data_IF_839527268897
#
_entry.id   IF_839527268897
#
_cell.length_a   1.000
_cell.length_b   1.000
_cell.length_c   1.000
_cell.angle_alpha   90.00
_cell.angle_beta   90.00
_cell.angle_gamma   90.00
#
_symmetry.space_group_name_H-M   'P 1'
#
loop_
_entity.id
_entity.type
_entity.pdbx_description
1 polymer ?
#
# COMPACT_ATOMS: atom_id res chain seq x y z
N UNK A 1 64.04 11.07 24.12
CA UNK A 1 62.50 11.71 24.80
C UNK A 1 61.87 11.91 23.43
N UNK A 2 61.15 10.60 22.93
CA UNK A 2 59.99 11.45 21.89
C UNK A 2 58.94 11.08 22.07
N UNK A 3 57.76 12.27 22.29
CA UNK A 3 56.28 12.56 22.37
C UNK A 3 55.64 12.31 21.36
N UNK A 4 55.14 10.53 20.95
CA UNK A 4 54.40 10.20 19.95
C UNK A 4 52.49 11.26 20.25
N UNK A 5 52.50 11.90 19.59
CA UNK A 5 50.90 12.76 19.38
C UNK A 5 50.17 11.88 18.76
N UNK A 6 48.99 11.11 19.39
CA UNK A 6 48.38 10.27 18.61
C UNK A 6 46.74 11.14 18.19
N UNK A 7 46.62 11.67 17.13
CA UNK A 7 45.67 12.05 16.86
C UNK A 7 44.69 10.88 16.18
N UNK A 8 43.46 11.48 17.50
CA UNK A 8 42.45 10.75 17.28
C UNK A 8 41.14 11.43 16.33
N UNK A 9 41.34 10.54 15.19
CA UNK A 9 40.39 11.48 14.03
C UNK A 9 38.86 10.59 14.60
N UNK A 10 37.75 11.88 15.03
CA UNK A 10 36.44 10.62 15.71
C UNK A 10 36.12 10.66 14.06
N UNK A 11 35.56 9.69 12.93
CA UNK A 11 34.95 9.37 12.27
C UNK A 11 33.19 9.87 12.91
N UNK A 12 32.79 10.80 12.67
CA UNK A 12 31.22 11.36 12.97
C UNK A 12 30.56 10.32 11.81
N UNK A 13 30.15 9.27 11.80
CA UNK A 13 29.08 8.51 10.82
C UNK A 13 28.03 9.09 10.89
N UNK A 14 27.95 10.22 10.06
CA UNK A 14 26.58 10.96 9.36
C UNK A 14 25.56 9.65 9.21
N UNK A 15 24.78 9.39 10.03
CA UNK A 15 23.56 8.27 9.72
C UNK A 15 22.81 9.21 9.34
N UNK A 16 22.76 9.23 7.93
CA UNK A 16 21.79 10.01 7.27
C UNK A 16 20.37 9.59 7.07
N UNK A 17 19.78 9.67 7.92
CA UNK A 17 18.54 8.98 8.33
C UNK A 17 17.50 10.08 7.02
N UNK A 18 16.96 9.49 5.99
CA UNK A 18 16.47 10.04 5.03
C UNK A 18 15.05 10.64 6.01
N UNK A 19 15.23 11.71 6.40
CA UNK A 19 13.82 12.25 7.05
C UNK A 19 13.04 12.86 5.60
N UNK A 20 11.81 12.19 5.84
CA UNK A 20 10.98 12.91 4.73
C UNK A 20 11.56 14.37 5.05
N UNK A 21 11.55 15.36 3.77
CA UNK A 21 11.68 16.41 4.07
C UNK A 21 10.63 17.38 4.43
N UNK A 22 9.89 18.15 5.04
CA UNK A 22 8.80 18.65 5.27
C UNK A 22 8.75 19.39 4.28
N UNK A 23 7.30 19.94 3.87
CA UNK A 23 7.00 21.19 3.00
C UNK A 23 7.11 22.09 3.53
N UNK A 24 7.92 23.26 2.35
CA UNK A 24 8.03 24.33 3.16
C UNK A 24 6.71 25.68 3.14
N UNK A 25 5.43 25.28 3.50
CA UNK A 25 4.38 26.27 4.30
C UNK A 25 4.50 26.53 5.36
N UNK A 26 3.48 27.75 4.86
CA UNK A 26 3.10 28.45 6.17
C UNK A 26 2.26 27.33 7.08
N UNK A 27 2.38 28.13 8.14
CA UNK A 27 1.49 27.62 8.83
C UNK A 27 -0.26 27.49 8.38
N UNK A 28 -0.41 28.71 8.06
CA UNK A 28 -1.95 28.84 7.56
C UNK A 28 -2.08 27.53 6.17
N UNK A 29 -1.55 27.46 5.44
CA UNK A 29 -1.06 26.81 3.88
C UNK A 29 -1.31 24.73 4.57
N UNK A 30 0.04 24.99 5.80
CA UNK A 30 -0.10 23.51 6.45
C UNK A 30 -1.69 23.00 7.07
N UNK A 31 -2.46 23.81 7.44
CA UNK A 31 -3.51 23.42 8.30
C UNK A 31 -4.39 23.49 6.85
N UNK A 32 -4.63 24.10 5.94
CA UNK A 32 -5.34 24.12 5.25
C UNK A 32 -5.73 22.71 4.41
N UNK A 33 -3.95 22.34 3.84
CA UNK A 33 -3.48 20.97 3.11
C UNK A 33 -3.83 19.73 4.32
N UNK A 34 -3.93 19.59 5.31
CA UNK A 34 -4.07 18.99 6.47
C UNK A 34 -5.41 18.74 6.38
N UNK A 35 -6.13 19.92 6.58
CA UNK A 35 -7.62 19.32 6.61
C UNK A 35 -8.58 18.84 5.31
N UNK A 36 -8.06 19.58 4.04
CA UNK A 36 -8.59 19.27 2.90
C UNK A 36 -8.37 17.40 3.24
N UNK A 37 -7.63 17.13 3.03
CA UNK A 37 -6.67 15.77 2.88
C UNK A 37 -7.36 14.98 4.02
N UNK A 38 -7.55 14.99 5.45
CA UNK A 38 -7.81 14.31 6.69
C UNK A 38 -9.08 14.51 5.74
N UNK A 39 -10.16 15.08 5.41
CA UNK A 39 -11.07 15.15 5.15
C UNK A 39 -11.93 14.03 3.91
N UNK A 40 -10.57 14.41 3.16
CA UNK A 40 -10.84 13.14 1.82
C UNK A 40 -10.57 11.67 2.15
N UNK A 41 -9.65 11.47 3.16
CA UNK A 41 -9.59 10.32 3.55
C UNK A 41 -10.52 9.60 4.10
N UNK A 42 -11.26 10.79 5.36
CA UNK A 42 -12.49 10.53 6.01
C UNK A 42 -13.58 10.00 5.24
N UNK A 43 -13.81 10.83 4.15
CA UNK A 43 -14.86 10.37 2.83
C UNK A 43 -14.96 9.16 2.29
N UNK A 44 -13.47 9.08 1.92
CA UNK A 44 -13.05 7.10 1.32
C UNK A 44 -13.74 6.23 2.41
N UNK A 45 -13.13 6.56 3.72
CA UNK A 45 -13.26 5.67 4.70
C UNK A 45 -14.89 5.37 5.09
N UNK A 46 -15.63 6.49 5.35
CA UNK A 46 -17.26 6.73 5.24
C UNK A 46 -17.82 5.78 3.98
N UNK A 47 -17.54 6.07 2.98
CA UNK A 47 -18.00 5.38 1.40
C UNK A 47 -17.58 3.80 1.00
N UNK A 48 -16.03 3.60 1.84
CA UNK A 48 -15.72 2.06 2.17
C UNK A 48 -16.87 1.28 3.49
N UNK A 49 -16.96 2.00 4.68
CA UNK A 49 -17.15 1.33 5.40
C UNK A 49 -18.69 1.00 5.41
N UNK A 50 -19.73 2.15 4.80
CA UNK A 50 -20.79 2.49 4.89
C UNK A 50 -21.50 1.59 3.63
N UNK A 51 -21.30 1.94 2.52
CA UNK A 51 -21.35 1.86 1.07
C UNK A 51 -20.93 0.48 0.17
N UNK A 52 -19.43 0.05 0.84
CA UNK A 52 -18.88 -1.18 1.09
C UNK A 52 -18.38 -0.65 -0.87
N UNK A 53 -17.69 0.57 -1.13
CA UNK A 53 -17.12 0.84 -2.40
C UNK A 53 -16.54 2.14 -1.85
N UNK A 54 -15.14 1.72 -2.93
CA UNK A 54 -13.98 2.19 -2.95
C UNK A 54 -13.94 2.70 -4.40
N UNK A 55 -13.40 4.28 -4.43
CA UNK A 55 -13.24 5.22 -5.35
C UNK A 55 -11.91 5.56 -5.60
N UNK A 56 -11.01 4.90 -4.52
CA UNK A 56 -9.90 4.74 -5.06
C UNK A 56 -9.06 3.82 -4.54
N UNK A 57 -7.99 3.36 -5.74
CA UNK A 57 -7.06 1.91 -5.41
C UNK A 57 -6.87 2.30 -3.77
N UNK A 58 -6.73 1.06 -3.18
CA UNK A 58 -6.26 0.77 -1.73
C UNK A 58 -4.39 1.23 -2.28
N UNK A 59 -3.40 1.04 -2.90
CA UNK A 59 -2.17 1.54 -2.97
C UNK A 59 -2.22 2.91 -3.37
N UNK A 60 -3.40 4.04 -3.68
CA UNK A 60 -3.47 5.35 -3.53
C UNK A 60 -3.59 5.60 -2.29
N UNK A 61 -4.65 5.26 -1.73
CA UNK A 61 -5.30 5.26 -0.12
C UNK A 61 -4.20 5.08 0.55
N UNK A 62 -3.26 4.38 0.77
CA UNK A 62 -2.14 3.84 1.58
C UNK A 62 -0.92 5.35 1.72
N UNK A 63 -0.95 5.50 0.38
CA UNK A 63 0.04 6.48 0.17
C UNK A 63 -0.45 7.46 0.59
N UNK A 64 -1.81 8.15 0.59
CA UNK A 64 -1.69 9.63 0.77
C UNK A 64 -2.67 9.63 2.12
N UNK A 65 -2.66 8.55 2.97
CA UNK A 65 -2.81 8.20 4.26
C UNK A 65 -1.55 8.45 4.75
N UNK A 66 -0.49 8.04 4.61
CA UNK A 66 1.14 8.44 4.40
C UNK A 66 1.11 9.45 4.63
N UNK A 67 1.41 10.25 3.44
CA UNK A 67 1.40 12.04 3.42
C UNK A 67 0.57 12.54 4.58
N UNK A 68 -0.58 12.47 4.79
CA UNK A 68 -1.00 13.05 5.89
C UNK A 68 -0.49 12.68 6.88
N UNK A 69 -0.27 11.95 7.67
CA UNK A 69 0.51 11.34 9.20
C UNK A 69 2.02 12.68 8.75
N UNK A 70 2.56 12.31 7.66
CA UNK A 70 3.68 13.16 7.13
C UNK A 70 4.09 14.46 7.66
N UNK A 71 2.62 14.94 7.17
CA UNK A 71 2.32 16.44 6.89
C UNK A 71 1.93 16.64 8.55
N UNK A 72 1.67 15.92 9.47
CA UNK A 72 0.58 16.52 10.65
C UNK A 72 1.59 16.22 11.58
N UNK A 73 2.72 15.27 11.52
CA UNK A 73 4.26 15.32 12.22
C UNK A 73 4.73 16.47 11.87
N UNK A 74 5.08 16.78 10.71
CA UNK A 74 5.49 18.15 10.25
C UNK A 74 5.47 19.52 10.82
N UNK A 75 3.74 20.04 10.92
CA UNK A 75 3.44 21.05 11.69
C UNK A 75 2.74 20.64 12.79
N UNK A 76 3.27 19.76 13.98
CA UNK A 76 2.74 19.29 14.62
C UNK A 76 1.38 19.29 15.41
N UNK A 77 0.50 18.75 14.38
CA UNK A 77 -0.51 18.42 14.39
C UNK A 77 -0.72 16.55 14.66
N UNK A 78 -1.67 16.61 16.25
CA UNK A 78 -1.44 15.29 16.33
C UNK A 78 -2.58 14.52 15.40
N UNK A 79 -1.74 12.90 15.34
CA UNK A 79 -2.17 12.36 14.19
C UNK A 79 -3.91 12.10 15.09
N UNK A 80 -4.71 12.16 14.35
CA UNK A 80 -6.03 11.85 14.68
C UNK A 80 -6.46 10.71 14.77
N UNK A 81 -6.36 9.70 15.61
CA UNK A 81 -6.74 8.12 15.25
C UNK A 81 -8.28 8.35 14.47
N UNK A 82 -8.05 7.29 13.60
CA UNK A 82 -9.21 7.37 12.45
C UNK A 82 -10.26 6.29 12.88
N UNK A 83 -11.20 7.77 14.05
CA UNK A 83 -12.06 7.18 14.41
C UNK A 83 -13.27 6.37 13.69
N UNK A 84 -13.07 5.27 13.56
CA UNK A 84 -14.03 4.31 12.63
C UNK A 84 -15.27 4.89 13.11
N UNK A 85 -16.33 5.12 12.33
CA UNK A 85 -17.77 5.01 12.75
C UNK A 85 -18.28 4.45 13.51
N UNK A 86 -19.28 5.29 14.84
CA UNK A 86 -19.81 4.13 15.59
C UNK A 86 -20.55 3.20 14.45
N UNK A 87 -20.33 1.91 14.96
CA UNK A 87 -20.94 0.93 14.21
C UNK A 87 -22.04 0.80 15.03
N UNK A 88 -23.13 0.60 14.50
CA UNK A 88 -24.65 0.35 14.71
C UNK A 88 -24.87 -1.10 15.07
N UNK A 89 -24.88 -1.71 16.33
CA UNK A 89 -24.94 -2.98 16.62
C UNK A 89 -23.85 -3.96 16.62
N UNK A 90 -22.59 -2.98 16.62
CA UNK A 90 -21.21 -3.41 17.10
C UNK A 90 -21.00 -4.28 17.99
N UNK A 91 -20.12 -5.48 17.67
CA UNK A 91 -20.19 -6.66 19.04
C UNK A 91 -18.76 -6.64 19.16
N UNK A 92 -18.43 -6.92 20.70
CA UNK A 92 -16.97 -7.31 21.09
C UNK A 92 -16.41 -8.25 20.78
N UNK A 93 -15.15 -8.26 20.32
CA UNK A 93 -13.75 -9.24 19.77
C UNK A 93 -13.61 -9.90 21.37
N UNK A 94 -13.88 -11.64 21.38
CA UNK A 94 -13.13 -12.44 22.63
C UNK A 94 -12.01 -12.35 22.91
N UNK A 95 -11.36 -11.65 21.94
CA UNK A 95 -9.71 -11.49 21.61
C UNK A 95 -9.89 -10.46 20.93
N UNK A 96 -9.07 -9.35 21.26
CA UNK A 96 -8.76 -8.66 20.49
C UNK A 96 -7.99 -8.27 18.88
N UNK A 97 -8.69 -8.01 17.91
CA UNK A 97 -8.41 -8.36 16.69
C UNK A 97 -7.05 -7.76 16.39
N UNK A 98 -5.80 -8.28 16.23
CA UNK A 98 -4.30 -7.23 15.95
C UNK A 98 -4.33 -7.38 14.37
N UNK A 99 -3.99 -5.91 13.93
CA UNK A 99 -3.38 -5.72 12.94
C UNK A 99 -1.90 -5.99 12.55
N UNK A 100 -0.95 -6.19 11.40
CA UNK A 100 0.16 -6.16 11.54
C UNK A 100 0.83 -4.95 10.91
N UNK A 101 2.50 -4.90 11.25
CA UNK A 101 3.53 -3.91 10.92
C UNK A 101 4.03 -3.78 9.59
N UNK A 102 3.83 -3.02 8.86
CA UNK A 102 4.77 -3.06 7.80
C UNK A 102 6.33 -2.87 7.41
N UNK A 103 6.92 -3.38 6.82
CA UNK A 103 8.44 -3.46 6.91
C UNK A 103 8.98 -2.74 5.24
N UNK A 104 9.42 -1.85 5.51
CA UNK A 104 9.93 -1.03 4.17
C UNK A 104 10.29 -1.54 3.52
N UNK A 105 11.30 -2.39 3.52
CA UNK A 105 12.59 -3.30 2.82
C UNK A 105 12.56 -4.79 3.27
N UNK A 106 13.49 -4.83 2.55
CA UNK A 106 14.08 -6.14 3.25
C UNK A 106 15.26 -5.91 4.54
N UNK A 107 16.20 -5.29 4.23
CA UNK A 107 16.77 -4.79 5.10
C UNK A 107 15.94 -4.48 6.85
N UNK A 108 15.08 -3.97 6.98
CA UNK A 108 13.99 -3.26 8.04
C UNK A 108 13.56 -5.14 8.65
N UNK A 109 12.71 -5.76 7.59
CA UNK A 109 12.47 -7.40 7.66
C UNK A 109 14.06 -8.07 8.20
N UNK A 110 15.27 -8.04 8.02
CA UNK A 110 16.20 -8.63 8.25
C UNK A 110 16.52 -8.55 9.52
N UNK A 111 16.28 -7.25 10.14
CA UNK A 111 16.54 -6.51 11.21
C UNK A 111 15.50 -7.10 12.56
N UNK A 112 14.50 -7.16 11.69
CA UNK A 112 13.41 -7.77 12.44
C UNK A 112 13.71 -8.92 13.35
N UNK A 113 14.05 -9.86 12.06
CA UNK A 113 14.13 -11.51 12.21
C UNK A 113 15.49 -12.02 13.13
N UNK A 114 16.28 -11.41 13.06
CA UNK A 114 17.77 -11.48 13.83
C UNK A 114 17.49 -11.89 15.19
N UNK A 115 16.27 -10.99 15.48
CA UNK A 115 16.22 -11.55 17.32
C UNK A 115 15.11 -12.40 17.35
N UNK A 116 14.73 -12.87 16.51
CA UNK A 116 13.69 -13.94 16.45
C UNK A 116 13.89 -15.52 16.04
N UNK A 117 13.47 -16.54 16.47
CA UNK A 117 13.75 -18.09 15.90
C UNK A 117 12.43 -18.33 16.07
N UNK A 118 12.11 -19.55 15.28
CA UNK A 118 10.92 -20.31 14.79
C UNK A 118 9.86 -19.31 13.72
N UNK A 119 10.70 -19.04 12.63
CA UNK A 119 9.93 -17.62 11.86
C UNK A 119 9.03 -18.72 10.87
N UNK A 120 8.01 -18.20 10.30
CA UNK A 120 7.09 -18.46 9.24
C UNK A 120 6.33 -17.56 7.91
N UNK A 121 6.61 -17.78 7.22
CA UNK A 121 5.97 -16.70 5.83
C UNK A 121 4.77 -17.38 5.56
N UNK A 122 3.34 -16.51 5.48
CA UNK A 122 2.53 -16.87 4.75
C UNK A 122 2.10 -15.84 4.29
N UNK A 123 1.23 -15.60 2.71
CA UNK A 123 0.77 -15.10 1.65
C UNK A 123 -0.30 -13.82 2.66
N UNK A 124 0.08 -12.77 2.52
CA UNK A 124 -0.66 -11.63 2.59
C UNK A 124 -1.80 -11.34 1.85
N UNK A 125 -3.28 -12.59 2.35
CA UNK A 125 -4.17 -12.46 1.45
C UNK A 125 -4.40 -10.99 1.38
N UNK A 126 -5.58 -10.81 0.19
CA UNK A 126 -5.98 -9.43 0.13
C UNK A 126 -7.70 -8.98 0.03
N UNK A 127 -8.20 -9.05 1.37
CA UNK A 127 -9.73 -9.21 1.45
C UNK A 127 -10.20 -8.49 2.40
N UNK A 128 -11.11 -8.88 3.44
CA UNK A 128 -11.73 -8.33 4.59
C UNK A 128 -11.29 -9.24 6.02
N UNK A 129 -10.73 -8.02 7.06
CA UNK A 129 -10.89 -8.87 8.37
C UNK A 129 -11.54 -9.81 9.21
N UNK A 130 -11.08 -10.97 9.08
CA UNK A 130 -12.56 -11.25 10.24
C UNK A 130 -12.20 -12.01 11.95
N UNK A 131 -13.10 -12.05 12.79
CA UNK A 131 -12.98 -12.98 13.86
C UNK A 131 -14.32 -14.18 13.68
N UNK A 132 -13.56 -15.29 13.73
CA UNK A 132 -14.67 -16.35 13.73
C UNK A 132 -14.84 -17.09 15.39
N UNK A 133 -15.81 -17.06 15.88
CA UNK A 133 -15.65 -17.56 17.39
C UNK A 133 -16.68 -19.21 17.33
N UNK A 134 -15.78 -20.09 17.47
CA UNK A 134 -16.71 -21.67 17.28
C UNK A 134 -17.17 -21.71 19.41
N UNK A 135 -17.85 -22.41 19.69
CA UNK A 135 -18.48 -23.12 21.18
C UNK A 135 -18.94 -23.88 20.36
N UNK A 136 -19.24 -25.19 21.41
CA UNK A 136 -19.63 -26.29 21.56
C UNK A 136 -19.84 -26.98 19.68
N UNK A 137 -18.46 -26.76 19.17
CA UNK A 137 -18.33 -27.44 17.39
C UNK A 137 -18.91 -26.60 16.50
N UNK A 138 -20.09 -25.63 17.26
CA UNK A 138 -20.18 -24.60 16.12
C UNK A 138 -20.54 -22.97 16.00
N UNK A 139 -20.22 -22.69 14.32
CA UNK A 139 -20.07 -21.26 14.29
C UNK A 139 -21.01 -20.73 15.35
N UNK A 140 -20.34 -19.54 16.83
CA UNK A 140 -21.32 -19.20 17.17
C UNK A 140 -20.93 -17.65 16.62
N UNK A 141 -20.03 -17.15 16.17
CA UNK A 141 -19.92 -15.27 16.23
C UNK A 141 -18.65 -15.37 14.68
N UNK A 142 -19.31 -14.83 13.71
CA UNK A 142 -18.67 -13.90 13.16
C UNK A 142 -18.30 -12.40 13.26
N UNK A 143 -17.24 -11.56 13.20
CA UNK A 143 -16.76 -10.43 13.37
C UNK A 143 -16.15 -9.95 12.81
N UNK A 144 -16.46 -8.36 12.34
CA UNK A 144 -15.58 -7.77 11.33
C UNK A 144 -14.41 -7.36 12.05
N UNK A 145 -13.48 -7.18 11.61
CA UNK A 145 -12.23 -6.37 12.07
C UNK A 145 -12.71 -4.95 12.95
N UNK A 146 -13.80 -4.48 12.89
CA UNK A 146 -13.93 -2.81 13.18
C UNK A 146 -12.81 -2.41 13.92
N UNK A 147 -12.70 -1.51 15.03
CA UNK A 147 -11.32 -1.03 15.54
C UNK A 147 -11.05 -1.75 16.33
N UNK A 148 -10.78 -3.40 16.04
CA UNK A 148 -9.85 -4.21 16.38
C UNK A 148 -10.74 -4.40 18.19
N UNK A 149 -11.21 -4.23 18.74
CA UNK A 149 -11.89 -4.41 20.33
C UNK A 149 -13.54 -4.64 20.00
N UNK A 150 -14.17 -3.83 18.46
CA UNK A 150 -15.54 -4.40 18.51
C UNK A 150 -15.42 -4.07 17.13
N UNK A 151 -16.46 -4.94 16.30
CA UNK A 151 -16.85 -5.08 15.10
C UNK A 151 -18.75 -5.28 14.44
N UNK A 152 -18.38 -5.59 13.46
CA UNK A 152 -19.86 -5.95 13.34
C UNK A 152 -20.22 -7.73 13.03
N UNK A 153 -21.44 -7.93 13.08
CA UNK A 153 -21.50 -9.24 13.24
C UNK A 153 -21.95 -9.56 11.96
N UNK A 154 -21.16 -10.47 11.33
CA UNK A 154 -21.37 -10.66 10.04
C UNK A 154 -22.09 -12.04 10.01
N UNK A 155 -22.79 -13.17 11.64
CA UNK A 155 -22.00 -14.51 11.77
C UNK A 155 -23.16 -14.92 10.88
N UNK A 156 -24.23 -14.46 10.54
CA UNK A 156 -25.70 -14.56 9.24
C UNK A 156 -24.94 -14.87 7.82
N UNK A 157 -24.27 -13.64 7.84
CA UNK A 157 -23.33 -13.71 6.10
C UNK A 157 -22.56 -14.80 6.20
N UNK A 158 -21.62 -14.78 7.20
CA UNK A 158 -20.41 -16.08 6.97
C UNK A 158 -21.27 -17.71 7.31
N UNK A 159 -22.27 -17.16 7.73
CA UNK A 159 -22.89 -18.97 7.77
C UNK A 159 -23.26 -19.58 6.04
N UNK A 160 -23.44 -18.22 5.28
CA UNK A 160 -23.44 -18.55 4.05
C UNK A 160 -22.02 -18.92 3.06
N UNK A 161 -21.15 -18.25 3.76
CA UNK A 161 -20.01 -18.38 2.84
C UNK A 161 -19.75 -20.23 3.09
N UNK A 162 -19.68 -21.22 1.75
CA UNK A 162 -19.39 -22.50 2.08
C UNK A 162 -18.11 -22.90 2.05
N UNK A 163 -17.09 -21.81 1.81
CA UNK A 163 -15.63 -22.16 2.57
C UNK A 163 -15.44 -22.14 4.25
N UNK A 164 -16.55 -21.86 5.29
CA UNK A 164 -15.79 -21.41 6.74
C UNK A 164 -17.21 -22.86 7.03
N UNK A 165 -16.50 -23.53 7.96
CA UNK A 165 -16.95 -24.65 8.46
C UNK A 165 -17.92 -24.09 9.31
N UNK A 166 -19.49 -24.69 8.93
CA UNK A 166 -20.09 -24.13 10.38
C UNK A 166 -19.96 -25.04 11.32
N UNK A 167 -19.22 -25.89 11.77
CA UNK A 167 -18.85 -27.06 12.20
C UNK A 167 -17.40 -27.41 12.62
N UNK A 168 -16.78 -27.65 13.73
CA UNK A 168 -15.46 -28.35 13.66
C UNK A 168 -15.78 -29.20 15.62
N UNK A 169 -14.51 -30.06 15.46
CA UNK A 169 -14.57 -30.75 16.47
C UNK A 169 -12.87 -30.79 16.89
N UNK A 170 -12.73 -31.26 17.91
CA UNK A 170 -11.22 -31.39 19.03
C UNK A 170 -10.89 -30.12 19.42
N UNK A 171 -9.80 -29.24 19.47
CA UNK A 171 -9.28 -28.51 20.00
C UNK A 171 -10.20 -27.59 19.16
N UNK A 172 -10.67 -27.37 18.71
CA UNK A 172 -11.07 -26.24 17.72
C UNK A 172 -12.86 -25.98 18.11
N UNK A 173 -13.57 -26.83 18.94
CA UNK A 173 -14.94 -26.97 18.99
C UNK A 173 -15.13 -25.59 20.28
N UNK A 174 -14.48 -25.09 20.83
CA UNK A 174 -14.29 -23.80 21.66
C UNK A 174 -13.10 -23.03 21.53
N UNK A 175 -12.91 -22.40 20.02
CA UNK A 175 -11.96 -21.43 19.88
C UNK A 175 -12.49 -20.26 19.42
N UNK A 176 -11.35 -19.21 19.38
CA UNK A 176 -11.43 -17.89 18.34
C UNK A 176 -10.06 -17.63 17.90
N UNK A 177 -10.64 -17.69 16.38
CA UNK A 177 -10.13 -17.60 14.83
C UNK A 177 -9.77 -16.06 14.44
N UNK A 178 -8.67 -15.57 13.93
CA UNK A 178 -8.43 -14.90 13.27
C UNK A 178 -8.02 -14.90 11.71
N UNK A 179 -8.48 -14.15 11.19
CA UNK A 179 -8.81 -14.54 9.66
C UNK A 179 -8.94 -13.56 8.96
N UNK A 180 -8.94 -13.92 6.92
CA UNK A 180 -9.30 -12.85 5.78
C UNK A 180 -9.95 -13.57 5.08
N UNK A 181 -11.00 -12.81 4.97
CA UNK A 181 -12.21 -13.57 3.62
C UNK A 181 -12.09 -12.69 2.95
N UNK A 182 -11.65 -13.36 1.89
CA UNK A 182 -11.29 -13.25 -0.09
C UNK A 182 -12.25 -13.60 -0.38
N UNK A 183 -11.94 -12.97 -1.92
CA UNK A 183 -12.53 -13.52 -3.05
C UNK A 183 -11.78 -14.65 -4.03
N UNK A 184 -12.55 -15.61 -3.73
CA UNK A 184 -11.75 -16.85 -4.75
C UNK A 184 -11.59 -16.26 -6.26
N UNK A 185 -10.38 -16.60 -6.83
CA UNK A 185 -9.83 -16.40 -7.43
C UNK A 185 -8.70 -17.39 -8.44
N UNK A 186 -9.53 -18.74 -8.70
CA UNK A 186 -8.80 -19.55 -9.42
C UNK A 186 -7.62 -19.09 -10.29
N UNK A 187 -6.30 -19.54 -10.40
CA UNK A 187 -5.34 -19.44 -11.25
C UNK A 187 -4.61 -17.96 -11.31
N UNK A 188 -4.93 -17.11 -10.04
CA UNK A 188 -4.37 -15.43 -9.70
C UNK A 188 -2.78 -15.51 -10.11
N UNK A 189 -2.75 -14.73 -10.97
CA UNK A 189 -1.13 -14.12 -10.86
C UNK A 189 -1.20 -12.98 -10.59
N UNK A 190 -0.43 -12.99 -9.42
CA UNK A 190 -0.61 -11.59 -8.78
C UNK A 190 0.38 -9.95 -9.72
N UNK A 191 1.65 -10.50 -10.35
CA UNK A 191 2.38 -9.89 -11.35
C UNK A 191 1.60 -9.55 -12.60
N UNK A 192 0.88 -10.41 -13.38
CA UNK A 192 -0.21 -9.65 -14.31
C UNK A 192 -1.12 -9.45 -13.78
N UNK A 193 -2.37 -9.43 -13.08
CA UNK A 193 -3.59 -9.30 -12.62
C UNK A 193 -3.63 -8.05 -11.44
N UNK A 194 -2.29 -7.93 -10.89
CA UNK A 194 -2.89 -6.73 -10.04
C UNK A 194 -3.85 -7.21 -8.59
N UNK A 195 -4.05 -5.97 -8.18
CA UNK A 195 -5.05 -6.10 -7.11
C UNK A 195 -6.71 -6.30 -7.17
N UNK A 196 -6.87 -5.83 -8.73
CA UNK A 196 -8.28 -5.73 -8.68
C UNK A 196 -9.35 -5.40 -8.17
N UNK A 197 -8.94 -4.34 -7.12
CA UNK A 197 -9.86 -3.96 -5.75
C UNK A 197 -10.51 -5.00 -5.47
N UNK A 198 -9.88 -5.77 -4.91
CA UNK A 198 -10.25 -7.28 -4.44
C UNK A 198 -11.51 -6.84 -2.96
N UNK A 199 -10.38 -6.35 -2.44
CA UNK A 199 -10.99 -6.06 -0.90
C UNK A 199 -12.20 -5.34 -1.07
N UNK A 200 -12.33 -3.96 -1.90
CA UNK A 200 -13.81 -3.48 -1.53
C UNK A 200 -14.75 -4.45 -2.75
N UNK A 201 -14.31 -5.24 -3.36
CA UNK A 201 -15.74 -6.22 -3.79
C UNK A 201 -15.96 -7.19 -2.51
N UNK A 202 -15.26 -7.51 -2.19
CA UNK A 202 -15.58 -8.31 -0.73
C UNK A 202 -16.05 -7.90 0.44
N UNK A 203 -15.88 -6.66 1.22
CA UNK A 203 -16.54 -5.56 1.55
C UNK A 203 -18.01 -5.63 1.04
N UNK A 204 -18.49 -4.80 -0.28
CA UNK A 204 -18.81 -4.82 -1.02
C UNK A 204 -20.26 -5.74 -0.42
N UNK A 205 -19.85 -6.94 -1.19
CA UNK A 205 -20.81 -8.21 -0.47
C UNK A 205 -21.15 -8.71 0.92
N UNK A 206 -20.08 -8.26 1.75
CA UNK A 206 -20.46 -8.53 3.00
C UNK A 206 -21.40 -7.33 3.82
N UNK A 207 -21.76 -6.00 3.33
CA UNK A 207 -22.46 -5.11 3.17
C UNK A 207 -23.79 -4.90 2.78
N UNK A 208 -23.50 -5.74 1.44
CA UNK A 208 -25.22 -5.58 0.79
C UNK A 208 -26.31 -6.74 1.74
N UNK A 209 -27.61 -6.67 1.45
CA UNK A 209 -28.48 -7.28 2.43
C UNK A 209 -28.94 -8.12 1.01
N UNK A 210 -28.35 -8.44 -0.33
CA UNK A 210 -28.69 -9.84 -0.83
C UNK A 210 -27.35 -10.87 -1.50
N UNK A 211 -27.72 -11.48 -2.03
CA UNK A 211 -27.32 -12.90 -2.47
C UNK A 211 -26.22 -13.71 -1.98
N UNK A 212 -27.33 -15.03 -1.17
CA UNK A 212 -26.24 -16.24 -0.91
C UNK A 212 -25.55 -16.81 -2.24
N UNK A 213 -25.94 -16.62 -3.52
CA UNK A 213 -24.88 -17.15 -4.21
C UNK A 213 -23.40 -16.55 -4.73
N UNK A 214 -23.64 -15.54 -4.30
CA UNK A 214 -22.08 -14.68 -4.80
C UNK A 214 -21.30 -14.28 -3.06
N UNK A 215 -21.98 -15.15 -2.13
CA UNK A 215 -20.95 -15.11 -0.80
C UNK A 215 -20.44 -16.58 -0.84
N UNK A 216 -20.85 -17.64 -1.86
CA UNK A 216 -19.98 -18.37 -2.11
C UNK A 216 -18.87 -18.31 -3.37
N UNK A 217 -18.75 -17.28 -4.03
CA UNK A 217 -17.61 -17.15 -4.29
C UNK A 217 -16.25 -16.61 -3.47
N UNK A 218 -16.59 -16.72 -2.12
CA UNK A 218 -15.81 -15.97 -1.02
C UNK A 218 -14.91 -17.20 0.02
N UNK A 219 -13.75 -16.85 -0.06
CA UNK A 219 -13.20 -17.84 0.70
C UNK A 219 -12.71 -17.19 2.16
N UNK A 220 -11.90 -18.23 2.93
CA UNK A 220 -11.27 -17.96 3.72
C UNK A 220 -9.62 -18.45 4.58
N UNK A 221 -8.85 -17.53 5.11
CA UNK A 221 -7.35 -17.49 4.73
C UNK A 221 -7.30 -17.56 6.59
N UNK A 222 -7.33 -18.56 7.31
CA UNK A 222 -7.31 -18.41 8.76
C UNK A 222 -5.94 -17.98 8.91
N UNK A 223 -5.11 -16.73 9.63
CA UNK A 223 -3.87 -16.89 10.09
C UNK A 223 -3.51 -16.70 11.08
N UNK A 224 -4.08 -16.51 12.23
CA UNK A 224 -4.50 -17.05 14.02
C UNK A 224 -4.72 -17.38 14.79
N UNK A 225 -4.50 -18.13 15.60
CA UNK A 225 -5.77 -19.12 16.58
C UNK A 225 -5.23 -18.52 18.04
N UNK A 226 -5.33 -17.52 18.79
CA UNK A 226 -5.24 -17.02 20.00
C UNK A 226 -5.82 -18.71 21.26
N UNK A 227 -4.89 -19.25 21.92
CA UNK A 227 -4.55 -20.15 22.93
C UNK A 227 -4.10 -21.48 22.36
N UNK A 228 -4.50 -21.28 20.84
CA UNK A 228 -4.45 -22.90 20.60
C UNK A 228 -3.06 -23.07 20.34
N UNK A 229 -2.89 -24.56 19.72
CA UNK A 229 -1.39 -25.81 19.71
C UNK A 229 -0.25 -24.13 19.81
N UNK A 230 0.85 -24.82 20.47
CA UNK A 230 1.87 -23.77 20.51
C UNK A 230 3.08 -24.10 19.38
N UNK A 231 2.98 -25.08 18.96
CA UNK A 231 3.54 -25.73 17.88
C UNK A 231 3.48 -25.62 16.15
N UNK A 232 3.42 -25.09 15.53
CA UNK A 232 2.84 -24.32 14.38
C UNK A 232 2.50 -25.48 13.36
N UNK A 233 3.53 -26.70 13.77
CA UNK A 233 2.98 -28.45 13.21
C UNK A 233 1.35 -28.42 13.49
N UNK A 234 1.36 -28.51 14.84
CA UNK A 234 0.18 -29.15 15.56
C UNK A 234 -0.85 -27.93 14.95
N UNK A 235 -1.09 -26.72 14.92
CA UNK A 235 -1.77 -25.42 14.71
C UNK A 235 -2.58 -26.09 13.12
N UNK A 236 -1.22 -25.72 12.15
CA UNK A 236 -1.46 -26.24 10.84
C UNK A 236 -2.11 -27.49 10.81
N UNK A 237 -2.46 -28.71 11.38
CA UNK A 237 -2.41 -29.95 10.97
C UNK A 237 -4.59 -29.56 11.75
N UNK A 238 -3.99 -29.35 12.71
CA UNK A 238 -5.56 -28.56 13.36
C UNK A 238 -6.80 -28.11 12.77
N UNK A 239 -6.09 -27.21 12.02
CA UNK A 239 -6.84 -26.41 11.44
C UNK A 239 -7.30 -26.92 10.15
N UNK A 240 -6.43 -27.56 9.21
CA UNK A 240 -6.47 -28.11 8.35
C UNK A 240 -7.12 -29.56 8.00
N UNK A 241 -7.34 -30.24 9.50
CA UNK A 241 -8.65 -31.20 9.93
C UNK A 241 -9.93 -30.65 10.15
N UNK A 242 -10.41 -29.35 10.44
CA UNK A 242 -11.42 -28.41 10.73
C UNK A 242 -11.75 -27.97 9.12
N UNK A 243 -11.07 -28.06 8.28
CA UNK A 243 -11.43 -27.60 6.91
C UNK A 243 -10.84 -26.25 6.64
N UNK A 244 -9.75 -25.84 7.46
CA UNK A 244 -9.30 -24.33 6.61
C UNK A 244 -7.75 -24.82 6.03
N UNK A 245 -8.12 -25.39 5.24
CA UNK A 245 -6.72 -26.14 4.67
C UNK A 245 -6.40 -25.17 3.96
N UNK A 246 -6.20 -24.10 3.63
CA UNK A 246 -5.41 -23.15 2.70
C UNK A 246 -4.30 -22.85 3.81
N UNK A 247 -4.37 -22.35 5.38
CA UNK A 247 -3.41 -22.41 6.30
C UNK A 247 -2.39 -23.12 6.17
N UNK A 248 -2.60 -24.25 6.27
CA UNK A 248 -1.36 -25.65 5.99
C UNK A 248 -0.66 -25.14 4.45
N UNK A 249 -1.34 -25.13 3.83
CA UNK A 249 -0.90 -25.09 2.19
C UNK A 249 0.00 -23.94 1.76
N UNK A 250 -0.18 -22.92 2.59
CA UNK A 250 0.87 -21.86 1.72
C UNK A 250 1.17 -21.45 3.85
N UNK A 251 1.78 -21.64 4.79
CA UNK A 251 2.40 -21.60 5.75
C UNK A 251 3.90 -22.46 5.64
N UNK A 252 4.91 -21.48 5.38
CA UNK A 252 6.14 -21.76 5.40
C UNK A 252 7.41 -21.29 6.06
N UNK A 253 8.01 -22.66 7.13
CA UNK A 253 9.38 -22.41 7.56
C UNK A 253 10.24 -21.68 6.99
N UNK A 254 10.77 -20.31 7.51
CA UNK A 254 11.98 -19.57 6.89
C UNK A 254 12.64 -19.27 8.00
N UNK A 255 14.25 -18.81 7.67
CA UNK A 255 15.19 -18.76 8.46
C UNK A 255 15.56 -17.81 8.28
N UNK A 256 15.51 -16.62 7.22
CA UNK A 256 15.78 -15.39 7.30
C UNK A 256 15.35 -14.66 6.09
N UNK A 257 15.39 -13.08 5.98
CA UNK A 257 15.04 -12.70 4.98
C UNK A 257 15.31 -12.69 3.50
N UNK A 258 16.18 -13.88 3.11
CA UNK A 258 16.78 -14.35 1.64
C UNK A 258 15.58 -15.16 1.23
N UNK A 259 15.14 -16.30 2.08
CA UNK A 259 14.09 -17.13 2.38
C UNK A 259 12.89 -16.27 2.02
N UNK A 260 12.69 -15.62 2.98
CA UNK A 260 10.91 -14.76 2.36
C UNK A 260 11.23 -14.17 1.43
N UNK A 261 12.21 -13.64 1.20
CA UNK A 261 12.70 -13.10 -0.57
C UNK A 261 11.64 -14.04 -1.66
N UNK A 262 12.90 -15.37 -1.51
CA UNK A 262 12.58 -16.39 -2.20
C UNK A 262 10.77 -16.45 -2.51
N UNK A 263 10.46 -16.59 -1.27
CA UNK A 263 8.51 -17.12 -1.62
C UNK A 263 7.66 -16.29 -1.97
N UNK A 264 7.96 -14.91 -1.71
CA UNK A 264 8.02 -13.38 -1.89
C UNK A 264 7.42 -13.50 -3.46
N UNK A 265 8.49 -13.63 -4.03
CA UNK A 265 8.95 -13.61 -5.41
C UNK A 265 7.99 -14.77 -5.96
N UNK A 266 8.24 -15.89 -5.91
CA UNK A 266 7.56 -17.11 -6.27
C UNK A 266 6.05 -16.58 -6.19
N UNK A 267 5.54 -16.06 -4.89
CA UNK A 267 4.19 -16.36 -4.87
C UNK A 267 3.91 -14.89 -5.63
N UNK A 268 4.61 -13.65 -6.04
CA UNK A 268 3.92 -13.04 -7.22
C UNK A 268 3.65 -13.48 -8.17
N UNK A 269 4.99 -14.50 -8.96
CA UNK A 269 4.72 -14.91 -9.91
C UNK A 269 3.67 -16.65 -10.61
N UNK A 270 3.54 -17.03 -9.19
CA UNK A 270 2.55 -18.13 -9.10
C UNK A 270 0.90 -18.12 -9.03
N UNK A 271 0.52 -19.19 -9.42
CA UNK A 271 -1.32 -18.92 -9.65
C UNK A 271 -1.45 -19.04 -8.33
N UNK A 272 -2.31 -18.43 -7.98
CA UNK A 272 -3.07 -18.52 -6.54
C UNK A 272 -4.45 -18.55 -6.52
N UNK A 273 -5.05 -18.72 -5.64
CA UNK A 273 -6.71 -18.96 -5.38
C UNK A 273 -7.36 -17.66 -4.76
N UNK A 274 -6.14 -16.58 -4.95
CA UNK A 274 -6.71 -15.58 -4.06
C UNK A 274 -5.60 -13.97 -4.70
N UNK A 275 -5.79 -13.23 -4.76
CA UNK A 275 -5.04 -11.92 -4.09
C UNK A 275 -4.40 -11.69 -3.64
N UNK A 276 -3.02 -10.96 -3.22
CA UNK A 276 -2.39 -11.36 -2.35
C UNK A 276 -1.15 -9.77 -2.78
N UNK A 277 -1.03 -8.92 -1.73
CA UNK A 277 -0.59 -7.35 -1.75
C UNK A 277 1.15 -7.82 -0.89
N UNK A 278 1.53 -9.07 -1.05
CA UNK A 278 2.98 -9.44 -0.34
C UNK A 278 2.47 -10.27 0.24
N UNK A 279 3.66 -10.54 1.55
CA UNK A 279 3.92 -11.50 2.65
C UNK A 279 3.84 -11.31 3.98
N UNK A 280 3.56 -11.71 4.99
CA UNK A 280 3.38 -11.99 6.33
C UNK A 280 4.66 -12.96 6.89
N UNK A 281 5.25 -11.96 7.62
CA UNK A 281 6.04 -13.05 8.21
C UNK A 281 5.69 -13.30 10.16
N UNK A 282 6.04 -14.47 10.53
CA UNK A 282 5.47 -14.12 12.33
C UNK A 282 6.09 -15.40 12.89
N UNK A 283 6.30 -15.38 14.02
CA UNK A 283 6.76 -16.47 15.10
C UNK A 283 5.24 -17.59 15.17
N UNK A 284 6.21 -19.02 15.38
CA UNK A 284 5.28 -19.79 15.43
C UNK A 284 4.38 -19.29 16.68
N UNK A 285 5.23 -19.09 17.59
CA UNK A 285 4.10 -18.82 19.41
C UNK A 285 3.51 -17.40 19.17
N UNK A 286 2.50 -17.74 19.41
CA UNK A 286 0.97 -16.65 19.74
C UNK A 286 1.52 -15.84 21.19
N UNK A 287 1.39 -14.97 21.49
CA UNK A 287 1.32 -14.76 22.75
C UNK A 287 0.20 -14.90 23.03
N UNK A 288 -0.31 -15.16 24.95
CA UNK A 288 -1.81 -15.66 25.31
C UNK A 288 -2.88 -14.58 25.05
N UNK A 289 -3.87 -15.21 24.68
CA UNK A 289 -5.48 -14.05 24.10
C UNK A 289 -5.22 -13.43 24.58
N UNK A 290 -5.33 -12.74 26.25
CA UNK A 290 -5.61 -11.93 26.85
C UNK A 290 -4.31 -10.52 26.67
N UNK A 291 -3.44 -10.86 26.33
CA UNK A 291 -1.73 -9.55 25.88
C UNK A 291 -2.59 -9.26 24.15
N UNK A 292 -3.58 -9.74 23.75
CA UNK A 292 -3.68 -9.05 22.63
C UNK A 292 -4.26 -7.50 22.65
N UNK A 293 -3.75 -6.99 21.27
CA UNK A 293 -4.24 -5.54 21.62
C UNK A 293 -4.87 -5.24 19.96
N UNK A 294 -5.53 -4.26 19.97
CA UNK A 294 -5.85 -3.66 18.90
C UNK A 294 -4.55 -2.94 18.34
N UNK A 295 -4.70 -2.92 17.24
CA UNK A 295 -3.36 -2.12 15.97
C UNK A 295 -2.45 -3.27 15.79
N UNK A 296 -0.97 -2.56 15.80
CA UNK A 296 0.24 -3.97 15.01
C UNK A 296 0.79 -4.52 16.51
N UNK A 297 0.66 -5.78 16.04
CA UNK A 297 1.14 -6.81 16.84
C UNK A 297 2.63 -7.22 16.73
N UNK A 298 3.53 -7.18 17.80
CA UNK A 298 5.11 -7.13 17.49
C UNK A 298 5.42 -8.57 17.17
N UNK A 299 4.91 -9.51 17.08
CA UNK A 299 5.15 -10.92 16.85
C UNK A 299 4.94 -11.61 15.08
N UNK A 300 4.24 -10.46 14.39
CA UNK A 300 4.00 -10.41 12.89
C UNK A 300 4.38 -8.74 12.11
N UNK A 301 4.75 -9.35 10.83
CA UNK A 301 5.38 -8.39 9.94
C UNK A 301 4.61 -8.53 8.69
N UNK A 302 4.60 -7.51 7.84
CA UNK A 302 4.29 -7.66 6.39
C UNK A 302 5.14 -7.10 5.79
N UNK A 303 5.72 -7.57 4.76
CA UNK A 303 6.37 -7.28 3.80
C UNK A 303 5.34 -7.11 2.21
N UNK A 304 4.87 -6.17 1.99
CA UNK A 304 4.26 -5.53 0.60
C UNK A 304 5.10 -5.61 -0.65
N UNK A 305 4.44 -5.68 -1.47
CA UNK A 305 4.94 -5.91 -2.84
C UNK A 305 5.38 -4.54 -3.61
N UNK A 306 6.25 -4.04 -3.88
CA UNK A 306 6.38 -1.99 -4.34
C UNK A 306 4.85 -2.48 -5.35
N UNK A 307 4.52 -0.93 -5.44
CA UNK A 307 3.13 -0.56 -5.93
C UNK A 307 3.68 -0.45 -7.86
N UNK A 308 2.62 -1.03 -8.24
CA UNK A 308 2.99 -0.67 -10.19
C UNK A 308 2.74 0.74 -10.19
N UNK A 309 2.14 1.50 -9.46
CA UNK A 309 2.67 2.96 -9.66
C UNK A 309 2.46 3.82 -8.02
N UNK A 310 3.25 4.80 -8.08
CA UNK A 310 3.90 5.59 -7.06
C UNK A 310 2.83 6.84 -6.67
N UNK A 311 2.49 7.75 -6.21
CA UNK A 311 1.78 8.49 -6.36
C UNK A 311 3.43 9.70 -5.42
N UNK A 312 3.47 10.85 -6.49
CA UNK A 312 4.77 11.85 -6.82
C UNK A 312 4.19 13.36 -6.27
N UNK A 313 4.82 14.00 -5.42
CA UNK A 313 4.40 15.05 -5.61
C UNK A 313 5.13 16.10 -6.80
N UNK A 314 4.32 16.98 -7.48
CA UNK A 314 4.56 17.75 -8.28
C UNK A 314 5.69 18.34 -8.02
N UNK A 315 6.81 19.10 -8.30
CA UNK A 315 7.71 20.00 -7.32
C UNK A 315 7.74 21.45 -8.36
N UNK A 316 7.93 21.07 -9.72
CA UNK A 316 7.65 21.68 -10.70
C UNK A 316 7.39 21.49 -12.14
N UNK A 317 6.61 22.38 -12.81
CA UNK A 317 6.28 22.28 -14.17
C UNK A 317 7.55 23.33 -14.97
N UNK A 318 8.22 22.44 -16.45
CA UNK A 318 8.94 23.18 -17.14
C UNK A 318 8.56 23.02 -18.76
N UNK A 319 8.95 23.93 -19.57
CA UNK A 319 8.31 24.13 -20.63
C UNK A 319 10.21 23.37 -21.61
N UNK A 320 9.91 22.49 -22.74
CA UNK A 320 11.20 22.55 -23.23
C UNK A 320 10.86 22.54 -24.94
N UNK A 321 11.39 22.91 -25.52
CA UNK A 321 11.28 23.65 -26.53
C UNK A 321 12.29 22.36 -27.68
N UNK A 322 11.41 21.42 -29.02
CA UNK A 322 12.06 20.38 -29.35
C UNK A 322 12.82 21.06 -30.74
N UNK A 323 13.12 20.58 -31.43
CA UNK A 323 13.97 21.02 -32.50
C UNK A 323 12.80 21.74 -34.08
N UNK A 324 11.50 20.95 -34.03
CA UNK A 324 10.29 21.33 -34.25
C UNK A 324 9.70 22.73 -34.12
N UNK A 325 10.18 23.28 -32.78
CA UNK A 325 9.32 24.07 -32.20
C UNK A 325 8.78 23.75 -31.37
N UNK A 326 7.93 22.51 -31.19
CA UNK A 326 6.95 21.89 -30.68
C UNK A 326 7.26 22.61 -29.16
N UNK A 327 6.70 22.66 -28.51
CA UNK A 327 6.52 22.71 -26.68
C UNK A 327 5.68 21.49 -26.01
N UNK A 328 6.81 20.88 -25.10
CA UNK A 328 6.46 19.58 -24.83
C UNK A 328 6.70 20.37 -23.19
N UNK A 329 6.21 19.58 -22.41
CA UNK A 329 5.68 19.84 -20.70
C UNK A 329 5.93 18.87 -20.01
N UNK A 330 7.17 19.19 -19.10
CA UNK A 330 7.81 17.84 -18.01
C UNK A 330 7.48 18.12 -17.07
N UNK A 331 6.92 17.68 -15.90
CA UNK A 331 6.67 17.60 -14.63
C UNK A 331 7.73 17.01 -13.60
N UNK A 332 8.41 17.97 -13.01
CA UNK A 332 10.04 17.44 -11.62
C UNK A 332 8.82 17.24 -11.13
N UNK A 333 9.04 16.28 -10.22
CA UNK A 333 8.37 15.18 -9.30
C UNK A 333 9.37 15.06 -8.02
N UNK A 334 9.26 15.02 -6.89
CA UNK A 334 9.31 14.23 -5.66
C UNK A 334 9.78 13.12 -6.21
N UNK A 335 10.97 12.73 -5.85
CA UNK A 335 11.74 11.00 -6.44
C UNK A 335 10.75 10.52 -5.90
N UNK A 336 10.68 9.41 -6.59
CA UNK A 336 9.51 8.19 -6.34
C UNK A 336 10.42 7.21 -6.48
N UNK A 337 10.18 5.95 -6.03
CA UNK A 337 10.39 4.45 -6.53
C UNK A 337 9.98 3.60 -7.30
N UNK A 338 10.40 3.27 -8.99
CA UNK A 338 9.43 2.39 -9.69
C UNK A 338 9.72 1.61 -10.16
N UNK A 339 9.95 0.14 -10.02
CA UNK A 339 10.20 -0.92 -10.12
C UNK A 339 12.19 -0.99 -10.79
N UNK A 340 12.67 -0.39 -9.08
CA UNK A 340 14.13 -0.08 -8.79
C UNK A 340 14.74 1.13 -9.44
N UNK A 341 14.38 1.84 -10.53
CA UNK A 341 14.41 3.24 -10.89
C UNK A 341 13.56 4.50 -10.01
N UNK A 342 14.46 4.79 -10.10
CA UNK A 342 14.12 6.50 -9.62
C UNK A 342 13.97 7.50 -10.28
N UNK A 343 12.63 7.63 -9.98
CA UNK A 343 11.36 8.92 -11.07
C UNK A 343 11.52 10.22 -10.41
N UNK A 344 11.89 11.28 -11.15
CA UNK A 344 12.36 12.29 -10.80
C UNK A 344 11.05 13.58 -11.70
N UNK A 345 10.95 13.03 -12.43
CA UNK A 345 10.45 13.97 -14.19
C UNK A 345 9.15 12.61 -14.56
N UNK A 346 8.56 13.44 -15.63
CA UNK A 346 7.71 12.76 -15.94
C UNK A 346 7.07 13.75 -17.09
N UNK A 347 7.05 13.42 -18.26
CA UNK A 347 6.56 14.39 -19.90
C UNK A 347 4.81 13.84 -19.71
N UNK A 348 4.95 14.71 -19.60
CA UNK A 348 3.05 15.07 -19.83
C UNK A 348 2.88 15.05 -21.30
N UNK A 349 3.42 15.70 -22.36
CA UNK A 349 3.15 16.08 -23.65
C UNK A 349 2.82 17.40 -24.03
N UNK A 350 1.77 17.95 -24.71
CA UNK A 350 2.23 18.83 -25.59
C UNK A 350 1.21 20.40 -24.04
N UNK A 351 1.73 21.13 -24.42
CA UNK A 351 0.85 22.36 -23.73
C UNK A 351 -0.56 21.88 -23.18
N UNK A 352 -1.43 21.77 -24.44
CA UNK A 352 -3.32 21.58 -24.66
C UNK A 352 -3.19 20.23 -23.67
N UNK A 353 -2.69 19.26 -23.97
CA UNK A 353 -2.39 18.25 -22.70
C UNK A 353 -2.51 18.46 -21.34
N UNK A 354 -0.99 19.02 -21.13
CA UNK A 354 -0.99 19.50 -20.12
C UNK A 354 -2.45 20.62 -18.95
N UNK A 355 -2.59 21.36 -19.89
CA UNK A 355 -4.18 22.13 -19.64
C UNK A 355 -5.15 21.12 -18.76
N UNK A 356 -5.44 20.20 -20.23
CA UNK A 356 -6.19 19.34 -20.12
C UNK A 356 -6.10 18.50 -18.50
N UNK A 357 -5.57 18.01 -18.06
CA UNK A 357 -4.99 17.51 -16.84
C UNK A 357 -4.96 18.23 -15.68
N UNK A 358 -4.95 19.91 -15.91
CA UNK A 358 -4.79 20.71 -15.00
C UNK A 358 -3.77 20.36 -14.19
N UNK A 359 -2.65 20.10 -13.81
CA UNK A 359 -1.49 19.82 -13.16
C UNK A 359 -0.90 21.17 -12.97
N UNK A 360 -0.55 21.38 -11.75
CA UNK A 360 0.36 22.36 -11.10
C UNK A 360 1.06 21.98 -9.72
N UNK A 361 2.14 22.88 -9.46
CA UNK A 361 3.15 22.12 -8.32
C UNK A 361 2.14 21.91 -7.35
N UNK A 362 2.51 21.25 -6.27
CA UNK A 362 1.85 21.25 -5.63
C UNK A 362 1.17 19.92 -4.96
N UNK A 363 0.41 19.62 -6.58
CA UNK A 363 -0.75 18.54 -6.58
C UNK A 363 0.32 16.92 -6.29
N UNK A 364 -0.50 15.98 -6.26
CA UNK A 364 -0.13 14.42 -5.78
C UNK A 364 -0.85 13.83 -7.37
N UNK A 365 -0.02 13.79 -7.85
CA UNK A 365 0.12 12.50 -9.27
C UNK A 365 0.33 11.19 -9.14
N UNK A 366 -0.23 10.19 -9.35
CA UNK A 366 -0.04 9.25 -9.68
C UNK A 366 1.01 8.54 -11.17
N UNK A 367 1.80 8.12 -11.12
CA UNK A 367 2.61 7.72 -11.88
C UNK A 367 3.12 6.24 -11.91
N UNK A 368 3.37 5.73 -12.83
CA UNK A 368 3.78 4.28 -13.03
C UNK A 368 5.13 4.11 -14.41
N UNK A 369 5.41 2.80 -14.37
CA UNK A 369 6.05 2.85 -15.84
C UNK A 369 5.23 2.20 -16.45
N UNK A 370 5.43 2.77 -18.07
CA UNK A 370 4.86 2.26 -19.31
C UNK A 370 6.11 1.61 -20.38
N UNK A 371 5.10 0.12 -21.19
CA UNK A 371 6.45 -0.07 -21.57
C UNK A 371 7.95 0.31 -21.74
N UNK A 372 8.97 -0.56 -21.69
CA UNK A 372 10.61 -0.33 -21.28
C UNK A 372 10.52 1.13 -20.42
N UNK A 373 9.91 0.57 -19.56
CA UNK A 373 10.21 1.46 -18.28
C UNK A 373 10.34 3.09 -18.41
N UNK A 374 8.74 3.87 -19.55
CA UNK A 374 9.27 4.98 -19.35
C UNK A 374 7.70 5.38 -18.48
N UNK A 375 8.50 6.84 -17.47
CA UNK A 375 7.47 7.06 -16.65
C UNK A 375 6.41 7.65 -17.02
N UNK A 376 5.18 7.10 -16.87
CA UNK A 376 3.62 8.16 -17.58
C UNK A 376 2.35 8.49 -16.10
N UNK A 377 1.90 9.78 -16.40
CA UNK A 377 1.20 9.92 -15.53
C UNK A 377 -0.58 9.04 -15.82
N UNK A 378 -1.19 8.12 -14.56
CA UNK A 378 -2.17 7.22 -14.38
C UNK A 378 -3.15 8.39 -13.99
N UNK A 379 -2.86 9.25 -13.26
CA UNK A 379 -3.62 10.35 -12.51
C UNK A 379 -3.53 11.47 -11.88
N UNK A 380 -4.21 12.05 -11.32
CA UNK A 380 -4.16 13.42 -10.41
C UNK A 380 -4.95 13.05 -9.16
N UNK A 381 -4.18 12.37 -8.24
CA UNK A 381 -4.86 11.82 -7.27
C UNK A 381 -5.15 12.78 -5.84
N UNK A 382 -4.77 14.32 -6.07
CA UNK A 382 -4.73 15.16 -4.80
C UNK A 382 -4.60 16.32 -5.79
N UNK A 383 -5.08 17.46 -5.64
CA UNK A 383 -4.58 18.84 -5.86
C UNK A 383 -4.80 19.52 -4.85
N UNK A 384 -3.41 20.52 -4.43
CA UNK A 384 -2.86 21.34 -3.27
C UNK A 384 -3.84 22.55 -3.22
N UNK A 385 -3.64 22.83 -2.16
CA UNK A 385 -4.67 24.15 -1.82
C UNK A 385 -4.23 25.15 -2.26
N UNK A 386 -2.74 25.64 -3.17
CA UNK A 386 -2.18 26.94 -3.45
C UNK A 386 -2.16 26.27 -5.08
N UNK A 387 -2.33 27.07 -6.05
CA UNK A 387 -1.80 26.25 -7.43
C UNK A 387 -1.74 27.38 -8.11
N UNK A 388 -0.28 27.81 -8.13
CA UNK A 388 0.44 28.48 -9.33
C UNK A 388 0.32 28.06 -10.20
N UNK A 389 0.32 28.48 -11.76
CA UNK A 389 0.75 27.79 -12.57
C UNK A 389 1.66 28.54 -13.62
N UNK A 390 2.61 28.09 -14.14
CA UNK A 390 3.61 28.77 -14.55
C UNK A 390 2.90 28.89 -16.13
N UNK A 391 3.25 29.87 -16.70
CA UNK A 391 2.83 30.52 -17.80
C UNK A 391 3.39 29.80 -19.19
N UNK A 392 2.73 28.95 -20.00
CA UNK A 392 3.87 28.39 -21.23
C UNK A 392 4.02 29.56 -22.09
N UNK A 393 4.92 29.27 -23.15
CA UNK A 393 5.58 29.95 -24.16
C UNK A 393 4.76 30.02 -24.63
N UNK A 394 4.91 31.16 -25.62
CA UNK A 394 3.85 31.61 -26.90
C UNK A 394 4.28 30.79 -27.74
N UNK A 395 3.19 30.35 -28.63
CA UNK A 395 3.65 29.24 -29.67
C UNK A 395 3.53 29.76 -30.91
N UNK A 396 3.73 30.91 -30.91
CA UNK A 396 4.09 31.59 -32.58
C UNK A 396 5.18 30.98 -33.38
N UNK A 397 6.02 30.02 -32.76
CA UNK A 397 7.01 29.63 -33.96
C UNK A 397 6.61 28.51 -34.22
N UNK A 398 6.77 28.93 -36.13
CA UNK A 398 7.38 27.88 -36.92
C UNK A 398 8.31 27.49 -36.70
N UNK A 399 8.22 26.20 -36.98
CA UNK A 399 9.89 25.25 -37.22
C UNK A 399 10.50 25.96 -38.18
N UNK A 400 10.06 26.58 -39.61
CA UNK A 400 10.89 27.04 -40.41
C UNK A 400 11.29 28.68 -40.51
N UNK A 401 10.85 29.32 -39.39
CA UNK A 401 11.18 30.47 -39.15
C UNK A 401 11.20 31.42 -38.02
N UNK A 402 12.28 30.45 -37.01
CA UNK A 402 13.18 30.45 -35.98
C UNK A 402 14.17 31.52 -36.33
N UNK A 403 14.54 32.59 -35.87
CA UNK A 403 15.74 33.81 -36.13
C UNK A 403 16.19 34.35 -34.84
N UNK A 404 16.32 33.42 -33.80
CA UNK A 404 17.45 33.81 -32.75
C UNK A 404 16.80 35.35 -31.93
N UNK A 405 15.37 35.16 -32.39
CA UNK A 405 14.84 36.58 -31.67
C UNK A 405 14.41 36.44 -30.34
N UNK A 406 14.22 35.23 -30.35
CA UNK A 406 13.66 35.31 -28.80
C UNK A 406 14.75 33.83 -27.32
N UNK A 407 14.69 34.11 -26.44
CA UNK A 407 14.94 32.89 -25.69
C UNK A 407 14.61 31.20 -26.63
N UNK A 408 13.43 31.02 -26.60
CA UNK A 408 12.47 30.09 -27.30
C UNK A 408 13.27 29.30 -28.85
N UNK A 409 13.45 30.71 -29.62
CA UNK A 409 14.40 30.37 -30.74
C UNK A 409 15.49 29.73 -30.56
N UNK A 410 16.40 29.97 -29.73
CA UNK A 410 17.89 29.36 -29.59
C UNK A 410 17.62 28.14 -28.60
N UNK A 411 16.72 27.73 -27.57
CA UNK A 411 16.13 26.58 -27.26
C UNK A 411 15.79 25.87 -28.28
N UNK A 412 15.09 26.41 -29.70
CA UNK A 412 14.85 25.22 -30.89
C UNK A 412 16.05 25.07 -31.44
N UNK A 413 17.35 26.01 -31.86
CA UNK A 413 18.23 25.63 -32.10
C UNK A 413 19.16 24.69 -31.28
N UNK A 414 19.39 25.00 -30.29
CA UNK A 414 19.75 24.08 -29.50
C UNK A 414 19.67 22.46 -29.62
N UNK A 415 17.85 22.38 -29.34
CA UNK A 415 17.54 21.05 -29.64
C UNK A 415 17.97 20.79 -30.92
N UNK A 416 17.75 21.04 -32.15
CA UNK A 416 18.11 21.20 -33.32
C UNK A 416 20.07 20.13 -33.56
N UNK A 417 20.85 20.89 -32.88
CA UNK A 417 22.04 21.14 -33.07
C UNK A 417 22.33 19.24 -32.54
N UNK A 418 21.94 19.41 -31.13
CA UNK A 418 21.73 18.03 -30.25
C UNK A 418 21.38 16.79 -31.43
N UNK A 419 20.07 17.06 -31.60
CA UNK A 419 19.61 15.87 -32.63
C UNK A 419 20.72 15.61 -33.81
N UNK A 420 20.95 16.56 -34.83
CA UNK A 420 22.09 16.30 -35.63
C UNK A 420 23.20 15.71 -35.50
N UNK A 421 23.74 16.15 -34.04
CA UNK A 421 24.67 15.59 -33.46
C UNK A 421 24.86 14.04 -33.32
N UNK A 422 23.41 13.39 -32.57
CA UNK A 422 22.79 12.15 -32.03
C UNK A 422 22.71 11.52 -33.22
N UNK A 423 22.80 12.17 -34.55
CA UNK A 423 22.51 11.46 -35.95
C UNK A 423 24.05 11.31 -36.45
N UNK A 424 25.06 12.06 -35.54
CA UNK A 424 26.45 11.91 -36.45
C UNK A 424 26.63 12.92 -37.80
N UNK A 425 25.31 13.92 -38.01
CA UNK A 425 25.22 14.16 -39.28
C UNK A 425 26.56 15.65 -38.64
N UNK A 426 27.05 16.23 -37.49
CA UNK A 426 27.69 17.44 -38.03
C UNK A 426 29.24 16.46 -37.12
#
# INVERSE_FOLDING_TARGET
MKVWMAILISILCWQSSVWAVCPAWSPARAQEEISRLQQQIKQWDDDYWKEGKSEVEDGVYDQLSARLTQWQRCFGSEPRDVMMPPLNGAVMHPVAHTGVRKMVDKNALSLWMRERSDLWVQPKVDGVAVTLVYRDGKLNKAISRGNGLKGEDWTQKVSLISAVPQTVSGPLANSTLQGEIFLQREGHIQQQMGGINARAKVAGLMMRQDDSDTLNSLGVFVWAWPDGPQLMTDRLKELATAGFTLTQRYTRAVKNADEVARVRNEWWKAKLPFVTDGVVVRGAKEPESRHWLPGQAEWLVAWKYQPVAQVAEVKAIQFAVGKSGKISVVASLAPVMLDDKKVQRVNIGSVRRWQEWDIAPGDQILVSLAGQGIPRIDDVVWRGAERTKPTPPENRFNSLTCYFASDVCQEQFISRLVWLGSKQVL
#
